data_IF_289945208648
#
_entry.id   IF_289945208648
#
_cell.length_a   1.000
_cell.length_b   1.000
_cell.length_c   1.000
_cell.angle_alpha   90.00
_cell.angle_beta   90.00
_cell.angle_gamma   90.00
#
_symmetry.space_group_name_H-M   'P 1'
#
loop_
_entity.id
_entity.type
_entity.pdbx_description
1 polymer ?
#
# COMPACT_ATOMS: atom_id res chain seq x y z
N UNK A 1 -9.72 -12.77 31.34
CA UNK A 1 -9.44 -11.23 31.81
C UNK A 1 -8.13 -10.80 31.13
N UNK A 2 -8.32 -10.00 30.24
CA UNK A 2 -7.20 -9.05 29.65
C UNK A 2 -6.65 -8.33 30.42
N UNK A 3 -5.51 -9.21 30.70
CA UNK A 3 -3.99 -8.69 31.81
C UNK A 3 -3.18 -7.52 30.43
N UNK A 4 -3.56 -6.94 29.60
CA UNK A 4 -3.19 -6.22 28.83
C UNK A 4 -3.66 -4.77 29.03
N UNK A 5 -2.47 -4.11 29.58
CA UNK A 5 -3.09 -2.73 29.36
C UNK A 5 -2.05 -1.74 28.71
N UNK A 6 -2.85 -0.67 28.04
CA UNK A 6 -2.33 0.23 27.04
C UNK A 6 -1.22 1.21 28.06
N UNK A 7 -0.24 1.17 27.25
CA UNK A 7 0.95 2.22 27.64
C UNK A 7 0.69 3.51 27.46
N UNK A 8 0.93 4.73 27.65
CA UNK A 8 0.90 6.16 26.59
C UNK A 8 2.39 6.14 26.75
N UNK A 9 2.63 6.44 25.55
CA UNK A 9 3.89 6.57 25.00
C UNK A 9 4.52 8.70 25.62
N UNK A 10 5.44 9.11 25.85
CA UNK A 10 5.80 9.86 26.31
C UNK A 10 6.59 11.05 24.93
N UNK A 11 6.74 9.66 23.55
CA UNK A 11 7.54 10.21 22.63
C UNK A 11 5.89 9.99 21.89
N UNK A 12 5.87 10.66 21.45
CA UNK A 12 3.62 10.84 20.37
C UNK A 12 4.05 11.32 19.68
N UNK A 13 3.48 10.46 18.33
CA UNK A 13 3.23 10.70 17.32
C UNK A 13 3.32 11.95 16.62
N UNK A 14 3.18 13.13 16.88
CA UNK A 14 3.03 14.39 17.02
C UNK A 14 4.56 15.06 17.26
N UNK A 15 5.28 14.49 18.06
CA UNK A 15 6.25 15.23 18.37
C UNK A 15 7.13 14.70 17.21
N UNK A 16 7.54 13.44 16.73
CA UNK A 16 8.05 12.90 15.82
C UNK A 16 7.67 13.52 14.54
N UNK A 17 6.28 13.42 13.65
CA UNK A 17 5.91 13.91 12.85
C UNK A 17 6.40 15.91 12.71
N UNK A 18 6.78 16.32 13.94
CA UNK A 18 7.22 18.02 13.94
C UNK A 18 8.57 17.59 13.54
N UNK A 19 9.62 16.75 13.84
CA UNK A 19 10.70 16.56 13.95
C UNK A 19 11.26 16.21 12.27
N UNK A 20 10.48 15.40 11.75
CA UNK A 20 10.59 14.58 10.87
C UNK A 20 9.83 16.12 9.44
N UNK A 21 9.48 16.86 9.98
CA UNK A 21 8.71 17.84 9.55
C UNK A 21 7.52 17.42 8.20
N UNK A 22 7.44 16.37 8.35
CA UNK A 22 6.02 15.91 7.44
C UNK A 22 5.43 14.62 8.39
N UNK A 23 3.99 14.41 8.16
CA UNK A 23 2.55 13.58 8.68
C UNK A 23 3.47 12.12 8.82
N UNK A 24 3.45 11.26 9.18
CA UNK A 24 2.92 9.67 9.58
C UNK A 24 1.32 9.60 8.49
N UNK A 25 1.63 8.88 7.61
CA UNK A 25 0.44 8.49 6.93
C UNK A 25 0.65 6.70 6.40
N UNK A 26 -0.56 6.09 5.87
CA UNK A 26 -0.34 4.85 5.20
C UNK A 26 -0.90 4.89 4.02
N UNK A 27 0.36 4.79 3.11
CA UNK A 27 0.34 5.04 1.28
C UNK A 27 -0.37 3.26 0.80
N UNK A 28 -1.63 3.40 0.32
CA UNK A 28 -2.02 1.91 0.30
C UNK A 28 -2.12 1.76 -1.16
N UNK A 29 -1.21 1.41 -1.88
CA UNK A 29 -1.64 0.69 -3.09
C UNK A 29 -2.14 -0.78 -3.21
N UNK A 30 -3.08 -0.55 -3.90
CA UNK A 30 -4.24 -1.65 -4.43
C UNK A 30 -4.73 -1.74 -5.91
N UNK A 31 -4.26 -3.40 -6.50
CA UNK A 31 -4.65 -3.39 -7.69
C UNK A 31 -3.98 -4.89 -8.55
N UNK A 32 -4.50 -5.05 -9.34
CA UNK A 32 -3.97 -6.47 -9.94
C UNK A 32 -2.70 -7.03 -9.99
N UNK A 33 -2.10 -8.44 -9.62
CA UNK A 33 -1.07 -8.49 -9.78
C UNK A 33 -0.04 -7.97 -11.62
N UNK A 34 0.56 -7.24 -11.29
CA UNK A 34 1.18 -6.69 -12.50
C UNK A 34 1.06 -5.29 -13.08
N UNK A 35 0.07 -4.78 -12.46
CA UNK A 35 -0.65 -3.74 -12.25
C UNK A 35 0.59 -2.41 -12.16
N UNK A 36 1.64 -2.44 -11.54
CA UNK A 36 2.77 -1.44 -11.49
C UNK A 36 2.70 -1.29 -10.08
N UNK A 37 2.00 -1.53 -9.06
CA UNK A 37 1.98 -1.13 -7.62
C UNK A 37 3.71 -1.23 -7.17
N UNK A 38 4.14 -2.03 -7.20
CA UNK A 38 5.56 -1.83 -6.24
C UNK A 38 6.75 -1.17 -7.12
N UNK A 39 6.24 -1.03 -8.21
CA UNK A 39 6.87 0.19 -9.29
C UNK A 39 6.62 1.37 -8.41
N UNK A 40 5.42 1.64 -8.70
CA UNK A 40 4.73 2.86 -8.54
C UNK A 40 5.34 3.36 -7.14
N UNK A 41 4.89 2.61 -5.92
CA UNK A 41 5.72 2.72 -4.55
C UNK A 41 6.68 3.17 -4.34
N UNK A 42 7.99 2.37 -5.20
CA UNK A 42 9.78 2.58 -5.04
C UNK A 42 9.69 4.03 -5.23
N UNK A 43 9.21 3.99 -6.88
CA UNK A 43 9.16 5.29 -7.65
C UNK A 43 8.90 6.59 -6.99
N UNK A 44 7.73 6.58 -5.83
CA UNK A 44 7.46 7.96 -4.95
C UNK A 44 7.73 7.50 -3.89
N UNK A 45 8.58 6.34 -3.07
CA UNK A 45 9.83 5.87 -1.99
C UNK A 45 11.08 7.30 -2.30
N UNK A 46 11.43 6.99 -3.75
CA UNK A 46 12.82 7.72 -3.80
C UNK A 46 12.26 9.13 -3.85
N UNK A 47 11.71 9.64 -4.47
CA UNK A 47 11.37 11.15 -4.66
C UNK A 47 11.34 11.45 -3.05
N UNK A 48 10.63 10.94 -2.08
CA UNK A 48 10.42 11.31 -0.88
C UNK A 48 11.31 10.97 0.14
N UNK A 49 11.99 10.34 0.01
CA UNK A 49 13.36 9.92 0.68
C UNK A 49 14.41 11.21 0.17
N UNK A 50 14.57 11.17 -1.12
CA UNK A 50 15.36 13.02 -1.88
C UNK A 50 14.88 14.02 -0.88
N UNK A 51 13.97 14.04 -0.36
CA UNK A 51 12.82 15.06 -0.53
C UNK A 51 13.36 15.13 1.41
N UNK A 52 13.84 14.25 1.82
CA UNK A 52 14.56 13.88 2.87
C UNK A 52 12.80 13.79 4.24
N UNK A 53 11.87 12.98 3.56
CA UNK A 53 11.11 11.90 4.15
C UNK A 53 11.44 10.87 4.78
N UNK A 54 10.90 10.29 6.13
CA UNK A 54 11.21 9.50 6.46
C UNK A 54 9.89 8.48 5.66
N UNK A 55 10.54 7.08 4.95
CA UNK A 55 9.49 6.87 4.56
C UNK A 55 10.02 5.03 4.76
N UNK A 56 9.10 4.48 4.32
CA UNK A 56 9.30 2.69 3.69
C UNK A 56 8.27 1.93 3.52
N UNK A 57 8.42 1.30 2.53
CA UNK A 57 7.98 0.22 1.71
C UNK A 57 7.72 -1.48 1.72
N UNK A 58 6.15 -1.53 2.36
CA UNK A 58 5.87 -2.79 2.28
C UNK A 58 5.38 -3.38 1.36
N UNK A 59 6.36 -4.49 0.88
CA UNK A 59 5.92 -4.82 -0.75
C UNK A 59 5.18 -6.59 -0.09
N UNK A 60 4.59 -7.24 -0.99
CA UNK A 60 4.00 -8.41 -1.08
C UNK A 60 4.57 -9.42 -0.82
N UNK A 61 5.42 -9.34 -2.10
CA UNK A 61 6.72 -10.78 -1.67
C UNK A 61 7.26 -10.77 -0.40
N UNK A 62 8.43 -9.21 -0.18
CA UNK A 62 9.27 -9.02 0.83
C UNK A 62 8.45 -9.87 1.91
N UNK A 63 7.65 -8.82 2.29
CA UNK A 63 6.97 -9.45 3.83
C UNK A 63 6.51 -10.86 3.98
N UNK A 64 6.49 -11.66 2.36
CA UNK A 64 6.64 -13.24 2.61
C UNK A 64 7.45 -13.60 3.03
N UNK A 65 9.05 -13.52 3.02
CA UNK A 65 9.82 -13.76 3.36
C UNK A 65 10.15 -13.87 5.03
N UNK A 66 8.78 -13.28 5.96
CA UNK A 66 9.41 -13.19 7.01
C UNK A 66 7.72 -12.91 7.86
N UNK A 67 7.44 -11.64 8.10
CA UNK A 67 6.50 -11.50 8.62
C UNK A 67 5.50 -12.57 8.09
N UNK A 68 4.80 -12.98 7.22
CA UNK A 68 3.75 -13.56 6.15
C UNK A 68 4.39 -14.99 5.79
N UNK A 69 5.75 -15.31 6.49
CA UNK A 69 5.93 -16.84 5.87
C UNK A 69 5.36 -18.21 6.06
N UNK A 70 4.48 -17.59 6.92
CA UNK A 70 3.57 -18.67 7.42
C UNK A 70 2.22 -18.89 6.33
N UNK A 71 1.86 -18.14 5.93
CA UNK A 71 0.46 -17.77 5.06
C UNK A 71 0.79 -18.25 3.64
N UNK A 72 -0.27 -19.10 3.26
CA UNK A 72 -0.74 -19.52 2.34
C UNK A 72 -1.15 -18.33 1.17
N UNK A 73 -2.21 -19.01 -0.06
CA UNK A 73 -2.59 -18.17 -0.82
C UNK A 73 -4.37 -18.35 -0.43
N UNK A 74 -5.04 -19.01 0.42
CA UNK A 74 -6.16 -19.31 0.49
C UNK A 74 -6.73 -17.62 0.95
N UNK A 75 -8.41 -17.50 0.94
CA UNK A 75 -8.98 -16.27 1.30
C UNK A 75 -8.65 -15.89 2.47
N UNK A 76 -8.31 -16.86 3.38
CA UNK A 76 -8.32 -16.38 5.08
C UNK A 76 -7.06 -15.91 5.25
N UNK A 77 -6.05 -17.23 4.63
CA UNK A 77 -4.48 -16.76 4.20
C UNK A 77 -4.37 -14.85 3.84
N UNK A 78 -5.12 -14.48 3.06
CA UNK A 78 -5.56 -13.76 2.64
C UNK A 78 -5.47 -12.52 3.47
N UNK A 79 -6.61 -12.08 3.64
CA UNK A 79 -7.23 -11.56 5.35
C UNK A 79 -6.46 -11.75 6.39
N UNK A 80 -5.68 -12.60 6.90
CA UNK A 80 -4.27 -12.24 7.44
C UNK A 80 -3.58 -12.00 7.57
N UNK A 81 -3.34 -11.90 6.06
CA UNK A 81 -1.71 -11.23 5.47
C UNK A 81 -2.40 -9.34 5.44
N UNK A 82 -3.33 -9.20 4.77
CA UNK A 82 -4.21 -7.96 4.58
C UNK A 82 -3.50 -6.93 6.33
N UNK A 83 -4.45 -8.15 7.09
CA UNK A 83 -4.88 -7.66 8.72
C UNK A 83 -3.26 -7.65 9.27
N UNK A 84 -2.25 -8.72 9.39
CA UNK A 84 -0.96 -8.14 9.39
C UNK A 84 -0.26 -7.24 9.37
N UNK A 85 -0.27 -6.83 8.03
CA UNK A 85 0.15 -5.89 7.06
C UNK A 85 -0.31 -4.16 7.65
N UNK A 86 -1.41 -4.56 7.93
CA UNK A 86 -2.52 -3.74 8.10
C UNK A 86 -1.62 -3.21 9.78
N UNK A 87 -1.93 -3.81 10.64
CA UNK A 87 -1.54 -3.42 11.97
C UNK A 87 0.35 -3.17 11.99
N UNK A 88 1.09 -2.95 11.21
CA UNK A 88 2.48 -3.24 10.94
C UNK A 88 2.40 -1.59 10.28
N UNK A 89 1.76 -1.51 9.42
CA UNK A 89 1.81 -0.01 8.87
C UNK A 89 1.31 0.98 9.60
N UNK A 90 0.57 0.87 10.89
CA UNK A 90 -0.20 1.09 11.54
C UNK A 90 1.23 1.98 13.15
N UNK A 91 1.74 0.94 12.76
CA UNK A 91 3.33 1.23 13.62
C UNK A 91 3.77 1.63 13.10
N UNK A 92 4.10 1.96 11.94
CA UNK A 92 5.26 2.64 11.38
C UNK A 92 4.18 4.22 11.17
N UNK A 93 3.38 4.34 10.86
CA UNK A 93 2.55 5.78 10.61
C UNK A 93 2.95 5.77 12.18
N UNK A 94 2.41 5.22 13.60
CA UNK A 94 2.33 5.75 14.26
C UNK A 94 4.21 6.37 14.96
N UNK A 95 5.23 5.48 14.37
CA UNK A 95 6.49 6.00 14.52
C UNK A 95 6.90 7.22 13.60
N UNK A 96 5.79 8.08 12.74
CA UNK A 96 6.23 9.09 12.52
C UNK A 96 6.39 8.46 10.62
N UNK A 97 6.39 7.66 10.36
CA UNK A 97 6.71 7.35 8.89
C UNK A 97 5.92 7.38 7.92
N UNK A 98 6.00 7.60 6.43
CA UNK A 98 5.42 7.54 5.66
C UNK A 98 5.43 6.11 5.01
N UNK A 99 4.34 5.27 5.08
CA UNK A 99 4.44 3.81 5.05
C UNK A 99 3.85 3.32 3.78
N UNK A 100 4.27 2.94 2.62
CA UNK A 100 4.15 3.00 1.26
C UNK A 100 3.90 1.30 1.42
N UNK A 101 2.27 0.65 1.00
CA UNK A 101 2.15 -0.51 1.12
C UNK A 101 1.71 -1.21 -0.57
N UNK A 102 2.13 -2.26 -0.86
CA UNK A 102 2.42 -2.70 -2.27
C UNK A 102 1.71 -4.12 -2.33
N UNK A 103 0.61 -4.01 -2.20
CA UNK A 103 -0.42 -5.42 -2.30
C UNK A 103 -1.72 -5.58 -2.87
N UNK A 104 -1.85 -6.44 -3.43
CA UNK A 104 -2.82 -7.02 -4.35
C UNK A 104 -4.54 -6.31 -3.11
N UNK A 105 -4.35 -6.55 -1.94
CA UNK A 105 -5.35 -6.89 -1.36
C UNK A 105 -7.07 -6.62 -2.18
N UNK A 106 -7.16 -7.59 -2.79
CA UNK A 106 -8.30 -8.03 -3.59
C UNK A 106 -9.69 -7.75 -3.25
N UNK A 107 -9.76 -7.92 -1.75
CA UNK A 107 -11.54 -7.64 -0.91
C UNK A 107 -11.60 -6.34 -0.21
N UNK A 108 -12.30 -5.48 -0.87
CA UNK A 108 -12.89 -3.75 -0.30
C UNK A 108 -12.76 -3.99 1.56
N UNK A 109 -13.34 -5.02 1.70
CA UNK A 109 -13.76 -5.33 3.79
C UNK A 109 -12.18 -5.27 3.89
N UNK A 110 -11.20 -5.79 3.21
CA UNK A 110 -10.00 -6.23 4.44
C UNK A 110 -9.40 -4.65 4.11
N UNK A 111 -9.24 -3.71 2.97
CA UNK A 111 -9.08 -2.41 2.92
C UNK A 111 -9.63 -1.58 3.53
N UNK A 112 -11.09 -1.93 3.82
CA UNK A 112 -11.60 -0.82 5.04
C UNK A 112 -11.34 -1.22 6.41
N UNK A 113 -11.37 -2.60 6.66
CA UNK A 113 -10.47 -2.83 7.73
C UNK A 113 -9.34 -2.06 8.58
N UNK A 114 -8.31 -1.81 7.67
CA UNK A 114 -7.22 -1.33 7.51
C UNK A 114 -7.29 0.22 7.51
N UNK A 115 -8.45 0.62 6.75
CA UNK A 115 -8.71 2.21 7.24
C UNK A 115 -9.17 2.38 8.75
N UNK A 116 -10.51 1.39 8.91
CA UNK A 116 -10.91 1.88 10.26
C UNK A 116 -10.20 1.65 11.36
N UNK A 117 -8.21 1.48 11.17
CA UNK A 117 -7.60 1.24 12.08
C UNK A 117 -6.60 2.47 12.52
N UNK A 118 -6.97 3.56 11.91
CA UNK A 118 -6.62 4.75 11.62
C UNK A 118 -7.60 5.64 11.66
N UNK A 119 -6.55 6.89 12.11
CA UNK A 119 -7.63 8.48 11.89
C UNK A 119 -7.95 8.50 10.50
N UNK A 120 -9.02 9.36 10.58
CA UNK A 120 -9.55 10.04 9.12
C UNK A 120 -8.33 10.96 8.52
N UNK A 121 -8.12 10.54 7.48
CA UNK A 121 -6.78 11.10 6.51
C UNK A 121 -5.49 10.80 6.71
N UNK A 122 -5.24 9.72 7.31
CA UNK A 122 -4.17 8.86 7.84
C UNK A 122 -3.82 7.61 6.59
N UNK A 123 -4.89 7.36 6.34
CA UNK A 123 -5.10 5.94 5.09
C UNK A 123 -5.30 6.53 4.23
N UNK A 124 -4.95 6.38 3.07
CA UNK A 124 -4.68 7.32 1.67
C UNK A 124 -4.50 5.52 0.36
N UNK A 125 -6.00 5.72 0.13
CA UNK A 125 -5.80 4.29 -1.05
C UNK A 125 -5.67 5.06 -2.48
N UNK A 126 -4.61 4.06 -3.02
CA UNK A 126 -4.50 4.58 -4.56
C UNK A 126 -4.58 3.28 -5.68
N UNK A 127 -5.22 3.44 -6.03
CA UNK A 127 -5.44 2.32 -7.27
C UNK A 127 -4.67 2.64 -8.62
N UNK A 128 -4.22 1.16 -8.55
CA UNK A 128 -3.36 1.17 -9.61
C UNK A 128 -3.94 0.62 -10.55
N UNK A 129 -5.09 1.09 -11.45
CA UNK A 129 -5.83 0.75 -12.62
C UNK A 129 -5.31 0.65 -13.75
N UNK A 130 -5.16 -0.49 -13.83
CA UNK A 130 -4.39 -1.40 -15.66
C UNK A 130 -5.30 -2.56 -15.77
N UNK A 131 -5.96 -2.75 -16.96
CA UNK A 131 -6.64 -3.76 -17.75
C UNK A 131 -6.23 -4.96 -17.65
N UNK A 132 -6.26 -5.86 -17.08
CA UNK A 132 -6.04 -7.84 -16.99
C UNK A 132 -4.96 -7.69 -18.00
N UNK A 133 -5.31 -7.59 -19.69
CA UNK A 133 -4.56 -8.05 -20.52
C UNK A 133 -3.18 -7.28 -20.74
N UNK A 134 -3.09 -6.12 -19.97
CA UNK A 134 -1.99 -5.39 -19.70
C UNK A 134 -0.87 -5.77 -18.63
N UNK A 135 -1.92 -6.18 -17.70
CA UNK A 135 -0.97 -7.32 -16.18
C UNK A 135 -0.70 -8.22 -16.45
N UNK A 136 -1.28 -8.78 -18.12
CA UNK A 136 -0.80 -10.16 -18.63
C UNK A 136 0.23 -10.23 -19.37
N UNK A 137 0.03 -9.19 -20.36
CA UNK A 137 1.16 -9.14 -21.50
C UNK A 137 2.80 -8.64 -20.02
N UNK A 138 2.74 -7.97 -19.39
CA UNK A 138 3.93 -8.13 -17.91
C UNK A 138 4.42 -8.92 -17.31
N UNK A 139 3.49 -9.94 -17.11
CA UNK A 139 3.64 -11.13 -16.43
C UNK A 139 5.11 -11.02 -15.74
N UNK A 140 5.85 -10.45 -15.23
CA UNK A 140 7.30 -10.43 -15.11
C UNK A 140 7.46 -12.06 -14.57
N UNK A 141 6.15 -12.39 -13.49
CA UNK A 141 6.87 -13.57 -12.55
C UNK A 141 6.04 -14.93 -13.38
N UNK A 142 5.49 -15.03 -14.57
CA UNK A 142 4.84 -15.98 -15.45
C UNK A 142 4.07 -16.88 -14.21
N UNK A 143 3.40 -15.80 -13.88
CA UNK A 143 2.15 -16.19 -12.98
C UNK A 143 0.68 -15.79 -13.75
N UNK A 144 0.51 -15.19 -14.30
CA UNK A 144 -0.74 -15.70 -15.25
C UNK A 144 -0.60 -16.66 -16.43
N UNK A 145 0.28 -16.85 -16.73
CA UNK A 145 0.83 -17.99 -17.45
C UNK A 145 0.41 -18.92 -16.73
N UNK A 146 0.79 -19.55 -15.80
CA UNK A 146 0.44 -20.89 -14.68
C UNK A 146 -1.10 -20.57 -14.13
N UNK A 147 -1.84 -19.64 -13.98
CA UNK A 147 -3.08 -19.60 -13.65
C UNK A 147 -4.09 -19.88 -14.85
N UNK A 148 -4.08 -19.40 -15.93
CA UNK A 148 -4.45 -19.78 -17.29
C UNK A 148 -4.24 -21.12 -17.21
N UNK A 149 -2.92 -21.80 -17.24
CA UNK A 149 -2.46 -23.32 -17.19
C UNK A 149 -3.36 -24.14 -16.06
N UNK A 150 -4.44 -23.21 -15.17
CA UNK A 150 -4.81 -24.27 -13.98
C UNK A 150 -4.11 -24.59 -13.14
N UNK A 151 -2.61 -24.19 -13.08
CA UNK A 151 -1.14 -24.88 -11.97
C UNK A 151 -1.81 -23.55 -10.61
N UNK A 152 -2.37 -22.55 -10.59
CA UNK A 152 -2.94 -21.95 -9.49
C UNK A 152 -4.38 -21.69 -9.38
N UNK A 153 -4.56 -22.53 -8.10
CA UNK A 153 -6.44 -22.40 -7.90
C UNK A 153 -6.93 -21.27 -7.95
N UNK A 154 -6.25 -20.36 -6.70
CA UNK A 154 -7.03 -19.18 -6.65
C UNK A 154 -6.29 -17.94 -6.72
N UNK A 155 -6.46 -17.53 -8.08
CA UNK A 155 -5.18 -16.23 -8.97
C UNK A 155 -6.11 -15.11 -8.72
N UNK A 156 -5.85 -14.00 -8.22
CA UNK A 156 -6.87 -12.75 -7.99
C UNK A 156 -7.20 -11.82 -9.69
N UNK A 157 -7.96 -11.55 -10.60
CA UNK A 157 -8.28 -11.67 -11.70
C UNK A 157 -8.58 -12.42 -12.30
N UNK A 158 -8.14 -13.91 -12.16
CA UNK A 158 -8.58 -15.10 -13.48
C UNK A 158 -9.35 -15.63 -12.37
N UNK A 159 -9.36 -16.58 -11.33
CA UNK A 159 -10.13 -17.84 -10.84
C UNK A 159 -10.50 -17.25 -9.61
N UNK A 160 -10.40 -16.05 -8.71
CA UNK A 160 -10.44 -15.30 -7.81
C UNK A 160 -10.85 -13.82 -8.13
N UNK A 161 -12.14 -13.38 -7.61
CA UNK A 161 -12.32 -11.58 -7.87
C UNK A 161 -11.15 -10.59 -7.54
N UNK A 162 -10.99 -9.84 -7.85
CA UNK A 162 -10.45 -8.23 -7.44
C UNK A 162 -11.72 -7.77 -7.13
N UNK A 163 -12.15 -6.69 -6.11
CA UNK A 163 -13.14 -6.28 -5.84
C UNK A 163 -12.07 -4.82 -6.23
N UNK A 164 -12.49 -3.81 -7.01
CA UNK A 164 -11.88 -2.15 -7.46
C UNK A 164 -12.51 -1.59 -5.91
N UNK A 165 -11.89 -0.45 -5.75
CA UNK A 165 -12.19 0.26 -5.12
C UNK A 165 -13.27 1.00 -5.53
N UNK A 166 -14.07 1.51 -4.44
CA UNK A 166 -15.72 2.27 -4.60
C UNK A 166 -15.17 3.68 -4.38
N UNK A 167 -14.11 4.62 -4.02
CA UNK A 167 -13.79 5.58 -3.31
C UNK A 167 -12.49 5.78 -2.56
N UNK A 168 -11.20 5.09 -4.06
CA UNK A 168 -10.01 5.49 -3.15
C UNK A 168 -9.85 7.03 -3.52
N UNK A 169 -8.81 7.71 -2.79
CA UNK A 169 -7.98 9.27 -2.50
C UNK A 169 -7.33 9.00 -4.20
N UNK A 170 -7.34 8.31 -4.61
CA UNK A 170 -6.63 8.55 -5.92
C UNK A 170 -6.44 7.52 -7.09
N UNK A 171 -7.03 7.29 -8.37
CA UNK A 171 -6.77 6.46 -9.06
C UNK A 171 -5.79 6.84 -10.40
N UNK A 172 -4.71 6.15 -10.11
CA UNK A 172 -3.77 6.15 -11.48
C UNK A 172 -3.74 5.24 -12.52
N UNK A 173 -4.24 5.61 -13.61
CA UNK A 173 -4.09 4.79 -14.69
C UNK A 173 -3.08 4.07 -15.40
N UNK A 174 -1.97 3.33 -14.48
CA UNK A 174 -0.89 2.67 -14.73
C UNK A 174 -0.47 1.76 -16.13
N UNK A 175 -1.71 1.80 -16.38
CA UNK A 175 -2.02 0.81 -17.78
C UNK A 175 -1.37 1.29 -19.19
N UNK A 176 -1.65 2.34 -19.09
CA UNK A 176 -1.47 3.75 -20.32
C UNK A 176 -0.66 4.82 -19.82
N UNK A 177 -0.87 4.88 -18.83
CA UNK A 177 0.18 6.72 -18.26
C UNK A 177 1.55 6.28 -18.03
N UNK A 178 2.96 6.77 -18.27
CA UNK A 178 4.20 6.72 -18.03
C UNK A 178 4.29 6.88 -16.42
N UNK A 179 5.18 6.06 -16.01
CA UNK A 179 5.39 6.20 -14.11
C UNK A 179 5.77 7.65 -13.97
N UNK A 180 6.60 8.31 -14.59
CA UNK A 180 6.84 9.59 -14.12
C UNK A 180 5.64 10.75 -13.79
N UNK A 181 4.55 10.20 -15.01
CA UNK A 181 2.81 10.80 -14.28
C UNK A 181 2.39 10.67 -13.06
N UNK A 182 2.06 9.24 -13.49
CA UNK A 182 1.94 8.64 -11.71
C UNK A 182 2.63 9.20 -10.75
N UNK A 183 3.51 8.99 -10.43
CA UNK A 183 4.43 9.28 -9.38
C UNK A 183 3.76 11.17 -9.35
N UNK A 184 3.93 12.03 -10.22
CA UNK A 184 3.35 13.03 -9.71
C UNK A 184 1.92 13.32 -9.88
N UNK A 185 1.04 12.38 -9.76
CA UNK A 185 -0.28 12.18 -9.46
C UNK A 185 -0.32 12.33 -7.90
N UNK A 186 0.43 10.96 -7.72
CA UNK A 186 0.88 10.78 -6.13
C UNK A 186 1.02 11.89 -5.55
N UNK A 187 2.53 12.16 -5.64
CA UNK A 187 3.10 13.59 -5.03
C UNK A 187 2.11 14.53 -4.87
N UNK A 188 1.19 14.80 -5.91
CA UNK A 188 0.48 16.02 -5.65
C UNK A 188 -0.84 16.06 -4.58
N UNK A 189 -1.58 14.65 -4.39
CA UNK A 189 -2.08 14.76 -3.84
C UNK A 189 -1.26 14.30 -1.82
N UNK A 190 -0.23 13.85 -2.06
CA UNK A 190 -0.05 13.96 -0.43
C UNK A 190 0.23 15.44 -0.21
N UNK A 191 0.44 16.30 -0.96
CA UNK A 191 1.13 17.91 -1.06
C UNK A 191 -0.56 17.95 -0.46
N UNK A 192 -1.50 17.85 -1.28
CA UNK A 192 -3.16 18.23 -1.24
C UNK A 192 -3.51 17.90 0.20
N UNK A 193 -3.04 16.74 0.81
CA UNK A 193 -3.29 16.10 1.85
C UNK A 193 -2.46 16.02 3.52
N UNK A 194 -1.65 17.51 3.08
CA UNK A 194 -1.29 17.94 4.26
C UNK A 194 0.02 16.85 4.60
N UNK A 195 0.53 15.79 3.60
CA UNK A 195 1.25 15.00 4.66
C UNK A 195 3.03 15.11 4.46
N UNK A 196 2.98 16.04 3.33
CA UNK A 196 4.26 16.75 2.91
C UNK A 196 3.83 18.08 2.95
N UNK A 197 4.77 19.05 2.88
CA UNK A 197 5.26 20.11 2.19
C UNK A 197 5.12 20.26 0.87
N UNK A 198 4.97 21.24 0.25
CA UNK A 198 5.18 21.98 -1.15
C UNK A 198 6.84 22.17 -1.21
N UNK A 199 7.77 21.98 -2.38
CA UNK A 199 9.07 22.41 -2.56
C UNK A 199 8.97 24.22 -2.71
N UNK A 200 9.20 24.66 -1.73
CA UNK A 200 9.48 26.12 -1.79
C UNK A 200 8.55 26.91 -0.94
N UNK A 201 7.90 26.06 0.40
CA UNK A 201 7.01 26.78 1.33
C UNK A 201 8.47 26.96 2.72
N UNK A 202 9.18 27.38 2.59
CA UNK A 202 9.97 27.90 3.74
C UNK A 202 9.15 28.40 4.56
#
# INVERSE_FOLDING_TARGET
>A
MNNIVWHHATVTRSRREMQNGHRGAIIWFTGLSGSGKSTLAHAVEEILHQQSSRTFVLDGDNVRHGLCSDLGFSNKDREENIRRIGETAKLFMEAGVIVLTAFISPFRADRERVRGMVEHGDFIEIYCDAPIETCESRDVKGMYKKARAGLIAEFTGITSPYEKPENPELTVNTGKAELDECVHQVMHLLIQRGIIKSKGSK
#
